data_IF_123140545156
#
_entry.id   IF_123140545156
#
_cell.length_a   1.000
_cell.length_b   1.000
_cell.length_c   1.000
_cell.angle_alpha   90.00
_cell.angle_beta   90.00
_cell.angle_gamma   90.00
#
_symmetry.space_group_name_H-M   'P 1'
#
loop_
_entity.id
_entity.type
_entity.pdbx_description
1 polymer ?
#
# COMPACT_ATOMS: atom_id res chain seq x y z
N UNK A 1 -8.30 14.93 -13.94
CA UNK A 1 -9.30 14.25 -13.14
C UNK A 1 -7.82 13.42 -12.09
N UNK A 2 -6.49 12.89 -12.69
CA UNK A 2 -5.95 12.38 -11.88
C UNK A 2 -5.25 13.60 -10.84
N UNK A 3 -4.79 14.67 -10.95
CA UNK A 3 -4.90 15.91 -9.62
C UNK A 3 -5.49 16.50 -8.85
N UNK A 4 -6.70 15.65 -9.03
CA UNK A 4 -7.32 16.52 -7.86
C UNK A 4 -7.64 16.55 -6.34
N UNK A 5 -7.12 15.07 -5.84
CA UNK A 5 -7.21 14.71 -4.66
C UNK A 5 -6.10 15.18 -3.68
N UNK A 6 -4.84 15.68 -4.53
CA UNK A 6 -3.73 16.12 -4.09
C UNK A 6 -3.84 17.59 -4.22
N UNK A 7 -4.31 17.97 -5.18
CA UNK A 7 -4.10 19.74 -5.36
C UNK A 7 -4.15 20.80 -4.71
N UNK A 8 -5.05 20.09 -3.07
CA UNK A 8 -4.82 20.91 -1.95
C UNK A 8 -3.63 20.89 -1.24
N UNK A 9 -2.81 19.92 -1.43
CA UNK A 9 -1.77 20.13 -0.95
C UNK A 9 -0.62 19.52 -1.37
N UNK A 10 -0.34 20.31 -2.35
CA UNK A 10 0.57 20.15 -3.24
C UNK A 10 2.12 20.81 -3.22
N UNK A 11 1.96 21.80 -2.65
CA UNK A 11 3.01 22.80 -2.11
C UNK A 11 3.65 21.56 -0.54
N UNK A 12 2.80 21.15 0.35
CA UNK A 12 2.97 19.91 1.06
C UNK A 12 4.03 18.84 0.66
N UNK A 13 3.52 18.21 -0.51
CA UNK A 13 3.62 17.26 -1.12
C UNK A 13 5.38 17.13 -1.56
N UNK A 14 5.59 18.20 -1.76
CA UNK A 14 6.96 18.86 -2.50
C UNK A 14 7.54 18.80 -1.53
N UNK A 15 7.55 19.37 0.01
CA UNK A 15 8.04 19.33 1.24
C UNK A 15 8.58 18.40 1.58
N UNK A 16 7.80 17.19 1.36
CA UNK A 16 7.54 15.47 2.10
C UNK A 16 8.52 15.24 0.86
N UNK A 17 9.18 15.53 -0.71
CA UNK A 17 10.04 14.98 -0.99
C UNK A 17 11.39 15.31 -0.64
N UNK A 18 11.51 16.28 0.13
CA UNK A 18 12.66 17.23 0.22
C UNK A 18 12.87 16.92 1.82
N UNK A 19 12.01 16.77 2.61
CA UNK A 19 12.00 16.21 3.82
C UNK A 19 12.59 14.49 4.15
N UNK A 20 11.73 13.37 3.38
CA UNK A 20 12.49 11.60 2.98
C UNK A 20 14.25 12.07 2.16
N UNK A 21 14.37 12.66 1.49
CA UNK A 21 15.79 12.86 0.87
C UNK A 21 16.38 13.68 2.39
N UNK A 22 16.22 14.39 3.04
CA UNK A 22 17.08 15.04 4.36
C UNK A 22 17.33 13.87 5.41
N UNK A 23 16.02 13.03 5.51
CA UNK A 23 16.14 12.09 6.76
C UNK A 23 16.94 10.56 6.11
N UNK A 24 16.99 10.35 5.35
CA UNK A 24 17.69 9.12 4.70
C UNK A 24 19.18 9.36 4.22
N UNK A 25 19.67 10.54 4.55
CA UNK A 25 21.01 10.85 4.05
C UNK A 25 21.99 9.94 5.00
N UNK A 26 23.19 10.00 4.61
CA UNK A 26 24.01 9.20 5.52
C UNK A 26 25.39 9.73 5.17
N UNK A 27 26.29 9.74 5.97
CA UNK A 27 27.69 10.01 5.71
C UNK A 27 28.28 8.78 4.60
N UNK A 28 27.97 7.61 4.76
CA UNK A 28 28.43 6.81 4.14
C UNK A 28 28.31 6.58 2.62
N UNK A 29 29.01 6.73 1.77
CA UNK A 29 28.05 7.57 0.20
C UNK A 29 27.84 6.25 -0.48
N UNK A 30 28.57 5.47 -0.75
CA UNK A 30 27.49 3.65 -0.70
C UNK A 30 25.80 3.88 -0.43
N UNK A 31 25.82 3.90 0.76
CA UNK A 31 24.69 3.59 1.61
C UNK A 31 23.98 4.74 1.14
N UNK A 32 24.18 6.13 1.04
CA UNK A 32 23.22 7.36 0.86
C UNK A 32 22.68 7.02 -0.94
N UNK A 33 23.80 6.79 -1.73
CA UNK A 33 23.24 6.38 -3.07
C UNK A 33 22.20 5.18 -3.34
N UNK A 34 22.26 4.33 -2.34
CA UNK A 34 21.21 2.94 -2.12
C UNK A 34 19.94 3.44 -1.72
N UNK A 35 20.02 4.51 -0.63
CA UNK A 35 19.04 5.15 -0.21
C UNK A 35 18.27 6.25 -0.98
N UNK A 36 18.93 6.77 -1.95
CA UNK A 36 18.49 8.14 -2.72
C UNK A 36 18.24 7.04 -4.01
N UNK A 37 18.70 6.18 -4.09
CA UNK A 37 17.97 5.23 -5.07
C UNK A 37 16.66 4.38 -5.15
N UNK A 38 16.13 4.12 -4.12
CA UNK A 38 14.63 4.21 -3.31
C UNK A 38 14.40 5.23 -3.75
N UNK A 39 14.21 5.89 -3.16
CA UNK A 39 13.38 7.01 -2.46
C UNK A 39 13.04 7.67 -3.91
N UNK A 40 14.02 7.96 -4.84
CA UNK A 40 13.95 8.47 -6.24
C UNK A 40 13.65 7.70 -7.13
N UNK A 41 12.67 6.12 -6.57
CA UNK A 41 11.82 5.35 -8.01
C UNK A 41 10.68 6.08 -7.99
N UNK A 42 10.29 7.09 -7.81
CA UNK A 42 9.06 7.41 -7.39
C UNK A 42 7.82 6.99 -6.54
N UNK A 43 6.39 7.75 -7.13
CA UNK A 43 5.70 7.02 -6.23
C UNK A 43 4.28 8.08 -6.21
N UNK A 44 3.26 7.43 -5.52
CA UNK A 44 2.25 8.88 -5.78
C UNK A 44 2.09 9.53 -4.35
N UNK A 45 2.87 8.92 -3.28
CA UNK A 45 3.08 9.77 -2.39
C UNK A 45 1.33 9.45 -1.23
N UNK A 46 1.06 8.26 -1.53
CA UNK A 46 -0.46 8.34 -1.06
C UNK A 46 -0.44 8.63 0.70
N UNK A 47 0.75 7.86 1.56
CA UNK A 47 0.73 7.49 3.08
C UNK A 47 1.08 9.08 3.24
N UNK A 48 1.70 10.16 3.07
CA UNK A 48 2.26 11.67 3.19
C UNK A 48 0.63 12.20 3.06
N UNK A 49 0.20 11.71 1.93
CA UNK A 49 -1.22 12.72 1.48
C UNK A 49 -2.24 12.54 2.62
N UNK A 50 -2.42 11.49 2.73
CA UNK A 50 -3.65 10.75 3.62
C UNK A 50 -3.07 11.13 5.20
N UNK A 51 -1.99 11.34 5.60
CA UNK A 51 -1.60 11.93 7.06
C UNK A 51 -1.55 13.30 6.84
N UNK A 52 -0.79 14.23 6.15
CA UNK A 52 -1.72 15.31 5.90
C UNK A 52 -2.70 16.15 5.92
N UNK A 53 -3.76 15.35 4.59
CA UNK A 53 -4.52 15.71 4.65
C UNK A 53 -5.75 15.62 5.83
N UNK A 54 -5.85 14.35 6.52
CA UNK A 54 -6.01 13.96 7.73
C UNK A 54 -6.14 15.18 8.38
N UNK A 55 -4.52 15.49 9.15
CA UNK A 55 -4.36 16.67 9.74
C UNK A 55 -4.91 17.69 9.58
N UNK A 56 -5.31 18.25 8.22
CA UNK A 56 -5.23 19.51 7.94
C UNK A 56 -6.93 19.55 7.81
N UNK A 57 -8.15 18.63 7.80
CA UNK A 57 -8.91 18.87 7.61
C UNK A 57 -9.76 17.85 9.23
N UNK A 58 -8.86 17.55 9.88
CA UNK A 58 -9.35 17.61 11.63
C UNK A 58 -8.77 18.70 11.84
N UNK A 59 -8.30 20.16 11.56
CA UNK A 59 -8.56 21.23 11.72
C UNK A 59 -7.00 22.02 12.29
N UNK A 60 -5.84 20.93 11.86
CA UNK A 60 -4.49 21.60 11.51
C UNK A 60 -4.24 22.74 10.84
N UNK A 61 -3.44 23.66 11.31
CA UNK A 61 -2.82 24.58 10.84
C UNK A 61 -1.98 24.72 10.07
N UNK A 62 -0.37 23.98 11.34
CA UNK A 62 0.69 24.31 10.20
C UNK A 62 1.29 22.40 10.02
N UNK A 63 1.42 22.63 8.97
CA UNK A 63 1.79 21.13 8.44
C UNK A 63 2.82 20.51 8.32
N UNK A 64 3.86 21.42 9.02
CA UNK A 64 5.27 21.11 9.12
C UNK A 64 4.95 19.26 9.94
N UNK A 65 4.25 19.06 10.60
CA UNK A 65 4.59 18.52 11.66
C UNK A 65 3.88 16.65 11.15
N UNK A 66 2.64 17.45 9.95
CA UNK A 66 2.14 16.18 9.28
C UNK A 66 3.16 16.06 8.13
N UNK A 67 3.84 16.82 7.92
CA UNK A 67 5.04 16.42 6.19
C UNK A 67 6.32 15.76 7.03
N UNK A 68 6.68 16.00 8.41
CA UNK A 68 7.61 14.97 8.68
C UNK A 68 6.99 13.70 9.20
N UNK A 69 5.81 13.47 9.79
CA UNK A 69 5.19 12.46 10.14
C UNK A 69 5.12 11.29 8.85
N UNK A 70 4.67 11.96 8.25
CA UNK A 70 3.94 11.40 6.60
C UNK A 70 5.22 11.46 5.73
N UNK A 71 6.52 12.06 5.98
CA UNK A 71 7.25 11.44 5.13
C UNK A 71 8.09 10.12 6.37
N UNK A 72 8.05 9.99 7.26
CA UNK A 72 8.89 8.65 8.34
C UNK A 72 7.86 7.85 8.18
N UNK A 73 6.41 7.97 7.54
CA UNK A 73 5.55 6.82 7.21
C UNK A 73 6.34 6.44 5.76
N UNK A 74 6.53 7.33 5.21
CA UNK A 74 6.86 6.80 3.60
C UNK A 74 7.90 6.01 3.44
N UNK A 75 9.15 6.46 4.38
CA UNK A 75 10.57 6.41 4.32
C UNK A 75 10.29 4.92 5.01
N UNK A 76 9.52 4.10 6.03
CA UNK A 76 9.21 2.93 6.63
C UNK A 76 8.46 1.85 5.39
N UNK A 77 7.61 2.50 5.02
CA UNK A 77 6.94 1.76 3.22
C UNK A 77 8.00 1.51 2.60
N UNK A 78 8.82 2.73 2.27
CA UNK A 78 9.67 2.56 1.11
C UNK A 78 10.70 1.75 1.63
N UNK A 79 11.21 1.33 2.62
CA UNK A 79 12.12 0.28 3.30
C UNK A 79 11.40 -1.37 3.25
N UNK A 80 10.40 -1.54 3.62
CA UNK A 80 9.28 -2.51 3.51
C UNK A 80 9.31 -3.35 2.02
N UNK A 81 9.16 -2.15 1.14
CA UNK A 81 9.29 -2.79 -0.32
C UNK A 81 11.01 -3.32 -0.61
N UNK A 82 11.98 -2.75 0.01
CA UNK A 82 13.48 -3.28 -0.14
C UNK A 82 12.98 -4.95 -0.03
N UNK A 83 12.79 -4.85 1.70
CA UNK A 83 12.85 -5.86 1.87
C UNK A 83 11.86 -7.38 1.07
N UNK A 84 10.70 -6.84 0.87
CA UNK A 84 9.31 -7.54 0.15
C UNK A 84 9.94 -7.92 -1.56
N UNK A 85 10.75 -7.08 -1.95
CA UNK A 85 11.73 -7.23 -3.27
C UNK A 85 12.66 -8.19 -3.22
N UNK A 86 13.16 -8.56 -2.13
CA UNK A 86 14.28 -9.66 -1.89
C UNK A 86 13.38 -11.37 -1.61
N UNK A 87 12.70 -10.79 -0.93
CA UNK A 87 11.48 -12.03 -0.27
C UNK A 87 10.71 -12.92 -1.67
N UNK A 88 10.28 -11.79 -2.50
CA UNK A 88 9.64 -12.10 -3.75
C UNK A 88 10.58 -12.36 -4.72
N UNK A 89 11.51 -11.97 -4.98
CA UNK A 89 12.90 -12.61 -5.58
C UNK A 89 12.41 -11.20 -7.29
N UNK A 90 11.93 -10.35 -7.02
CA UNK A 90 11.32 -9.13 -8.00
C UNK A 90 12.88 -8.81 -8.92
N UNK A 91 12.59 -8.48 -10.44
CA UNK A 91 13.87 -8.12 -10.66
C UNK A 91 13.40 -5.94 -11.03
N UNK A 92 12.31 -5.63 -11.14
CA UNK A 92 12.10 -4.58 -11.42
C UNK A 92 11.02 -3.84 -10.42
N UNK A 93 11.48 -2.85 -9.91
CA UNK A 93 10.08 -1.96 -9.69
C UNK A 93 10.25 -0.48 -10.02
N UNK A 94 8.77 -0.33 -10.08
CA UNK A 94 8.72 1.30 -10.75
C UNK A 94 9.25 1.19 -12.33
N UNK A 95 9.45 0.27 -13.13
CA UNK A 95 10.10 0.54 -14.06
C UNK A 95 11.62 0.88 -13.85
N UNK A 96 12.28 0.65 -12.63
CA UNK A 96 13.77 0.19 -12.62
C UNK A 96 14.34 -1.10 -12.18
N UNK A 97 15.67 -1.07 -12.06
CA UNK A 97 15.83 -2.62 -11.40
C UNK A 97 16.04 -2.12 -9.25
N UNK A 98 15.36 -3.45 -8.63
CA UNK A 98 15.06 -3.71 -7.63
C UNK A 98 16.46 -3.43 -6.79
N UNK A 99 16.52 -3.06 -5.77
CA UNK A 99 17.80 -2.54 -4.99
C UNK A 99 18.49 -3.99 -4.84
N UNK A 100 18.72 -4.92 -4.59
CA UNK A 100 19.66 -6.46 -4.46
C UNK A 100 20.03 -6.59 -6.13
N UNK A 101 19.03 -6.22 -6.93
CA UNK A 101 19.52 -6.48 -8.31
C UNK A 101 20.34 -5.57 -8.63
N UNK A 102 20.31 -4.26 -8.23
CA UNK A 102 21.32 -3.08 -8.48
C UNK A 102 22.91 -3.11 -8.38
N UNK A 103 22.74 -3.76 -7.16
CA UNK A 103 23.75 -3.26 -6.04
C UNK A 103 24.18 -4.98 -5.72
N UNK A 104 23.80 -5.40 -4.30
CA UNK A 104 23.44 -7.10 -4.02
C UNK A 104 22.56 -7.13 -2.60
N UNK A 105 22.25 -8.31 -2.52
CA UNK A 105 21.49 -9.01 -1.89
C UNK A 105 21.65 -8.21 0.00
N UNK A 106 22.75 -8.74 0.42
CA UNK A 106 23.21 -8.46 1.83
C UNK A 106 23.47 -6.80 1.92
N UNK A 107 23.78 -5.64 0.64
CA UNK A 107 23.37 -4.65 0.98
C UNK A 107 22.66 -4.24 0.95
N UNK A 108 21.13 -4.38 0.65
CA UNK A 108 19.77 -4.12 -0.16
C UNK A 108 19.19 -4.13 1.77
N UNK A 109 19.50 -5.79 2.21
CA UNK A 109 18.90 -6.20 3.53
C UNK A 109 19.34 -4.61 4.03
N UNK A 110 20.43 -4.46 4.43
CA UNK A 110 21.28 -3.01 5.17
C UNK A 110 20.53 -1.81 5.10
N UNK A 111 20.87 -1.78 4.00
CA UNK A 111 19.84 -0.59 3.84
C UNK A 111 18.36 -0.57 3.64
N UNK A 112 17.63 -1.16 3.63
CA UNK A 112 15.91 -1.41 4.11
C UNK A 112 15.94 -0.89 5.86
N UNK A 113 17.00 -2.13 6.55
CA UNK A 113 17.14 -1.84 7.71
C UNK A 113 17.43 -0.45 8.08
N UNK A 114 18.44 0.44 7.42
CA UNK A 114 18.91 1.65 7.86
C UNK A 114 17.45 2.55 7.73
N UNK A 115 17.04 2.64 6.22
CA UNK A 115 15.70 3.10 5.95
C UNK A 115 14.67 3.32 6.94
N UNK A 116 14.11 1.57 7.44
CA UNK A 116 13.35 1.68 8.77
C UNK A 116 13.92 2.36 9.96
N UNK A 117 15.02 2.08 10.81
CA UNK A 117 15.91 2.95 11.33
C UNK A 117 15.29 4.68 11.40
N UNK A 118 15.69 5.16 10.51
CA UNK A 118 15.79 6.23 9.92
C UNK A 118 14.46 6.66 10.11
N UNK A 119 13.26 6.37 9.58
CA UNK A 119 11.91 6.37 9.42
C UNK A 119 11.39 6.19 10.70
N UNK A 120 11.61 5.60 12.11
CA UNK A 120 11.57 5.52 13.24
C UNK A 120 11.78 6.71 14.40
N UNK A 121 13.63 6.85 13.46
CA UNK A 121 14.29 8.47 14.10
C UNK A 121 13.28 9.61 13.71
N UNK A 122 12.81 9.55 12.80
CA UNK A 122 11.92 11.08 12.22
C UNK A 122 10.91 11.14 13.00
N UNK A 123 10.17 10.17 13.19
CA UNK A 123 9.21 10.07 14.70
C UNK A 123 9.48 10.56 15.83
N UNK A 124 10.56 10.72 15.78
CA UNK A 124 11.15 11.67 16.70
C UNK A 124 10.80 11.83 18.11
N UNK A 125 10.52 12.69 19.01
CA UNK A 125 9.59 13.40 20.04
C UNK A 125 8.12 13.28 20.22
N UNK A 126 7.90 12.27 19.26
CA UNK A 126 5.95 12.30 18.88
C UNK A 126 5.73 11.53 20.54
N UNK A 127 4.20 11.98 20.87
CA UNK A 127 3.53 10.98 22.06
C UNK A 127 4.20 9.63 22.01
N UNK A 128 3.94 8.97 23.15
CA UNK A 128 3.72 7.55 23.48
C UNK A 128 2.69 6.85 22.11
N UNK A 129 1.89 7.65 22.44
CA UNK A 129 0.23 7.48 21.59
C UNK A 129 0.03 7.05 19.87
N UNK A 130 1.12 7.67 19.28
CA UNK A 130 1.52 7.96 18.23
C UNK A 130 2.70 7.14 17.78
N UNK A 131 3.65 6.29 18.84
CA UNK A 131 4.83 5.63 18.80
C UNK A 131 3.91 3.70 19.01
N UNK A 132 2.87 3.70 19.32
CA UNK A 132 2.19 3.41 20.06
C UNK A 132 1.60 2.24 18.54
N UNK A 133 0.90 3.56 17.96
CA UNK A 133 -0.07 3.01 16.89
C UNK A 133 0.98 3.09 15.40
N UNK A 134 2.49 3.15 15.34
CA UNK A 134 3.14 2.95 14.19
C UNK A 134 3.48 1.93 14.51
N UNK A 135 4.69 1.72 15.96
CA UNK A 135 4.55 0.05 16.18
C UNK A 135 3.53 -0.77 15.92
N UNK A 136 2.62 -1.23 16.43
CA UNK A 136 1.27 -1.71 16.43
C UNK A 136 1.08 -2.13 14.30
N UNK A 137 0.93 -1.15 13.82
CA UNK A 137 0.96 -0.85 12.30
C UNK A 137 2.62 -1.62 11.72
N UNK A 138 3.21 -1.41 12.14
CA UNK A 138 4.72 -2.00 11.52
C UNK A 138 4.74 -3.20 11.71
N UNK A 139 4.30 -3.93 13.18
CA UNK A 139 4.18 -5.54 13.66
C UNK A 139 2.67 -6.01 12.28
N UNK A 140 1.65 -5.28 12.76
CA UNK A 140 0.93 -5.88 11.48
C UNK A 140 0.93 -5.98 9.94
N UNK A 141 1.50 -5.08 9.66
CA UNK A 141 2.52 -5.53 8.26
C UNK A 141 3.29 -6.89 8.11
N UNK A 142 4.41 -6.83 9.26
CA UNK A 142 4.92 -7.98 9.24
C UNK A 142 4.27 -9.10 9.69
N UNK A 143 3.07 -9.35 10.35
CA UNK A 143 2.29 -10.50 10.68
C UNK A 143 1.61 -10.98 9.29
N UNK A 144 1.18 -9.90 8.46
CA UNK A 144 0.43 -10.16 7.17
C UNK A 144 0.76 -10.30 6.18
N UNK A 145 2.63 -10.09 6.14
CA UNK A 145 3.46 -11.04 5.03
C UNK A 145 3.44 -12.58 5.52
N UNK A 146 3.51 -12.53 7.03
CA UNK A 146 4.05 -13.97 7.22
C UNK A 146 2.74 -14.69 7.21
N UNK A 147 1.70 -14.31 7.32
CA UNK A 147 -0.11 -15.04 7.16
C UNK A 147 0.09 -15.26 5.51
N UNK A 148 0.79 -14.14 4.50
CA UNK A 148 0.64 -14.68 3.69
C UNK A 148 1.43 -15.51 2.50
N UNK A 149 3.20 -15.82 3.36
CA UNK A 149 3.45 -16.68 3.18
C UNK A 149 2.85 -17.91 3.25
N UNK A 150 2.16 -18.30 4.29
CA UNK A 150 1.66 -19.52 5.00
C UNK A 150 0.66 -20.24 3.81
N UNK A 151 -0.34 -18.80 3.02
CA UNK A 151 -1.34 -19.44 2.17
C UNK A 151 -0.51 -19.66 0.81
N UNK A 152 0.51 -19.05 0.18
CA UNK A 152 1.42 -19.09 -0.92
C UNK A 152 1.10 -20.62 -1.54
N UNK A 153 0.49 -21.08 -2.80
CA UNK A 153 0.43 -22.09 -3.59
C UNK A 153 -0.48 -22.72 -2.63
N UNK A 154 -1.13 -23.01 -1.71
CA UNK A 154 -2.76 -22.88 -1.33
C UNK A 154 -3.74 -22.93 -1.54
N UNK A 155 -4.25 -24.11 -2.12
CA UNK A 155 -5.75 -24.52 -2.76
C UNK A 155 -6.88 -24.21 -1.72
N UNK A 156 -7.01 -24.01 -0.15
CA UNK A 156 -7.63 -24.04 0.39
C UNK A 156 -7.88 -22.51 1.14
N UNK A 157 -7.39 -22.18 0.79
CA UNK A 157 -7.27 -20.57 1.37
C UNK A 157 -8.74 -19.21 0.97
N UNK A 158 -8.94 -19.27 1.73
CA UNK A 158 -11.03 -18.19 2.22
C UNK A 158 -10.30 -16.45 1.71
N UNK A 159 -11.61 -16.13 1.37
CA UNK A 159 -12.03 -14.52 1.57
C UNK A 159 -11.63 -13.71 2.69
N UNK A 160 -11.62 -14.86 3.75
CA UNK A 160 -11.43 -14.19 5.22
C UNK A 160 -9.83 -14.40 5.73
N UNK A 161 -9.07 -15.32 5.29
CA UNK A 161 -8.01 -14.94 5.36
C UNK A 161 -7.05 -14.17 4.24
N UNK A 162 -7.93 -13.99 3.22
CA UNK A 162 -7.42 -12.79 1.74
C UNK A 162 -7.63 -11.35 2.74
N UNK A 163 -8.63 -11.44 3.18
CA UNK A 163 -9.06 -9.76 4.21
C UNK A 163 -8.08 -9.79 5.59
N UNK A 164 -7.94 -10.54 6.20
CA UNK A 164 -6.78 -10.88 7.19
C UNK A 164 -5.53 -10.58 6.79
N UNK A 165 -4.85 -10.75 5.81
CA UNK A 165 -3.17 -10.52 5.23
C UNK A 165 -3.57 -9.17 4.75
N UNK A 166 -4.65 -8.94 3.56
CA UNK A 166 -4.50 -7.51 3.31
C UNK A 166 -5.12 -6.20 4.26
N UNK A 167 -5.75 -6.16 5.20
CA UNK A 167 -5.78 -5.50 7.12
C UNK A 167 -4.53 -5.62 7.20
N UNK A 168 -3.38 -6.59 7.62
CA UNK A 168 -2.42 -6.10 8.54
C UNK A 168 -1.54 -5.81 7.15
N UNK A 169 -1.36 -6.15 6.24
CA UNK A 169 -0.03 -5.68 5.37
C UNK A 169 -0.34 -4.40 4.80
N UNK A 170 -1.48 -4.08 4.42
CA UNK A 170 -1.80 -2.56 3.75
C UNK A 170 -2.47 -1.49 4.52
N UNK A 171 -3.86 -2.42 4.99
CA UNK A 171 -4.65 -1.23 4.96
C UNK A 171 -4.53 -0.39 6.93
N UNK A 172 -3.94 -1.61 7.74
CA UNK A 172 -3.58 -0.97 8.92
C UNK A 172 -2.12 0.45 8.99
N UNK A 173 -1.59 0.18 8.07
CA UNK A 173 -0.62 0.79 7.50
C UNK A 173 -0.94 2.31 7.55
N UNK A 174 -2.07 2.43 6.18
CA UNK A 174 -2.51 3.35 6.01
C UNK A 174 -3.63 4.55 7.03
N UNK A 175 -4.31 3.50 7.74
CA UNK A 175 -4.91 3.98 8.94
C UNK A 175 -4.22 4.25 9.93
N UNK A 176 -3.15 4.37 10.25
CA UNK A 176 -2.09 4.73 11.42
C UNK A 176 -1.40 6.02 10.80
N UNK A 177 -1.34 6.25 9.00
CA UNK A 177 -0.93 7.66 8.74
C UNK A 177 -2.11 8.53 9.08
N UNK A 178 -3.75 8.07 8.80
CA UNK A 178 -4.56 8.78 9.12
C UNK A 178 -4.93 8.86 10.42
N UNK A 179 -4.46 8.30 11.55
CA UNK A 179 -5.04 8.90 12.89
C UNK A 179 -3.99 9.88 13.57
N UNK A 180 -2.27 9.17 12.89
CA UNK A 180 -1.25 9.71 12.99
C UNK A 180 -2.00 11.49 13.09
N UNK A 181 -2.10 11.62 11.42
CA UNK A 181 -2.58 13.11 11.13
C UNK A 181 -3.38 13.69 12.06
N UNK A 182 -4.87 12.97 12.01
CA UNK A 182 -5.79 13.77 13.02
C UNK A 182 -5.12 13.88 14.71
N UNK A 183 -4.67 12.89 15.01
CA UNK A 183 -4.05 13.09 16.27
C UNK A 183 -2.76 14.22 16.71
N UNK A 184 -1.98 14.63 15.70
CA UNK A 184 -1.21 15.79 15.73
C UNK A 184 -1.90 16.99 15.63
N UNK A 185 -3.27 17.05 14.93
CA UNK A 185 -3.93 18.09 14.53
C UNK A 185 -4.60 18.74 16.35
N UNK A 186 -4.43 17.65 17.14
CA UNK A 186 -5.24 17.60 18.27
C UNK A 186 -6.56 17.66 18.30
N UNK A 187 -6.85 16.52 17.21
CA UNK A 187 -8.42 16.06 17.19
C UNK A 187 -8.83 15.25 18.65
N UNK A 188 -10.04 15.45 19.23
CA UNK A 188 -10.60 14.73 20.14
C UNK A 188 -11.03 13.00 19.50
N UNK A 189 -10.83 12.30 20.17
CA UNK A 189 -11.36 10.82 20.04
C UNK A 189 -11.89 10.03 18.89
N UNK A 190 -13.34 11.03 18.53
CA UNK A 190 -14.43 10.59 17.32
C UNK A 190 -14.11 10.67 16.24
N UNK A 191 -13.24 12.31 16.02
CA UNK A 191 -12.50 12.40 14.94
C UNK A 191 -11.53 11.56 14.14
N UNK A 192 -10.08 11.10 15.28
CA UNK A 192 -9.24 10.30 15.19
C UNK A 192 -9.80 8.80 14.14
N UNK A 193 -10.85 8.54 15.18
CA UNK A 193 -11.48 6.96 14.87
C UNK A 193 -12.08 6.90 14.05
N UNK A 194 -12.51 8.09 13.24
CA UNK A 194 -13.65 8.22 12.27
C UNK A 194 -12.40 8.25 10.87
N UNK A 195 -11.45 8.94 11.25
CA UNK A 195 -10.89 9.55 9.66
C UNK A 195 -10.33 7.96 9.79
N UNK A 196 -9.37 7.29 10.82
CA UNK A 196 -9.11 6.32 11.17
C UNK A 196 -10.01 5.33 10.36
N UNK A 197 -10.85 4.66 10.53
CA UNK A 197 -12.00 3.86 9.70
C UNK A 197 -12.00 4.51 8.29
N UNK A 198 -12.26 5.21 7.90
CA UNK A 198 -11.81 6.06 6.21
C UNK A 198 -11.07 5.10 6.04
N UNK A 199 -9.68 5.49 6.80
CA UNK A 199 -8.51 5.22 5.92
C UNK A 199 -8.25 3.56 6.06
N UNK A 200 -9.16 2.85 7.18
CA UNK A 200 -8.59 1.55 7.17
C UNK A 200 -9.52 1.02 5.69
N UNK A 201 -10.42 1.31 5.44
CA UNK A 201 -11.30 1.10 4.39
C UNK A 201 -10.84 1.31 3.06
N UNK A 202 -10.42 2.52 2.89
CA UNK A 202 -9.87 2.97 1.72
C UNK A 202 -8.88 2.31 1.66
N UNK A 203 -8.01 1.93 2.65
CA UNK A 203 -6.65 1.03 2.14
C UNK A 203 -7.40 -0.47 1.91
N UNK A 204 -8.24 -0.79 2.42
CA UNK A 204 -8.89 -2.31 1.73
C UNK A 204 -9.33 -2.19 0.41
N UNK A 205 -10.33 -1.27 -0.13
CA UNK A 205 -10.28 -1.57 -1.21
C UNK A 205 -8.56 -0.89 -2.74
N UNK A 206 -8.26 -0.29 -1.94
CA UNK A 206 -6.58 -0.19 -2.60
C UNK A 206 -6.36 -1.04 -3.06
N UNK A 207 -6.19 -2.49 -2.21
CA UNK A 207 -5.31 -3.48 -1.89
C UNK A 207 -6.47 -4.05 -3.07
N UNK A 208 -7.76 -4.50 -2.78
CA UNK A 208 -8.68 -5.65 -3.72
C UNK A 208 -8.07 -4.55 -5.64
N UNK A 209 -8.20 -3.20 -5.65
CA UNK A 209 -8.03 -2.98 -6.65
C UNK A 209 -6.41 -3.18 -7.52
N UNK A 210 -5.23 -2.78 -6.47
CA UNK A 210 -4.16 -3.65 -7.09
C UNK A 210 -4.25 -5.12 -7.55
N UNK A 211 -4.69 -5.69 -6.71
CA UNK A 211 -4.86 -7.29 -6.89
C UNK A 211 -5.66 -7.24 -8.67
N UNK A 212 -6.33 -6.60 -8.76
CA UNK A 212 -7.31 -6.71 -9.59
C UNK A 212 -6.49 -6.14 -11.28
N UNK A 213 -5.88 -5.13 -10.66
CA UNK A 213 -5.08 -4.37 -11.65
C UNK A 213 -3.93 -5.62 -12.09
N UNK A 214 -3.72 -6.44 -11.45
CA UNK A 214 -2.72 -7.75 -11.55
C UNK A 214 -2.72 -8.61 -12.32
N UNK A 215 -4.20 -8.75 -12.71
CA UNK A 215 -5.01 -9.74 -13.44
C UNK A 215 -5.13 -9.03 -14.87
N UNK A 216 -6.12 -8.06 -14.66
CA UNK A 216 -6.62 -7.24 -16.00
C UNK A 216 -5.53 -5.89 -16.48
N UNK A 217 -4.38 -5.40 -15.71
CA UNK A 217 -3.72 -4.92 -16.44
C UNK A 217 -2.79 -4.98 -18.02
N UNK A 218 -2.70 -3.83 -18.85
CA UNK A 218 -1.99 -4.18 -19.70
C UNK A 218 -0.42 -3.31 -19.62
N UNK A 219 1.04 -4.32 -19.97
CA UNK A 219 2.26 -3.48 -20.05
C UNK A 219 1.73 -2.14 -20.40
N UNK A 220 1.45 -2.17 -20.97
CA UNK A 220 1.96 -0.46 -22.13
C UNK A 220 1.14 0.80 -20.63
N UNK A 221 0.19 0.18 -19.65
CA UNK A 221 -0.64 1.18 -18.92
C UNK A 221 0.22 1.29 -17.98
N UNK A 222 0.23 -0.16 -17.38
CA UNK A 222 0.53 -0.26 -15.59
C UNK A 222 2.31 0.11 -15.38
N UNK A 223 3.12 -0.47 -16.90
CA UNK A 223 4.46 0.10 -16.28
C UNK A 223 4.91 -1.63 -15.53
N UNK A 224 3.95 -2.52 -15.54
CA UNK A 224 4.57 -3.83 -14.61
C UNK A 224 3.98 -5.08 -15.27
N UNK A 225 5.03 -6.51 -15.13
CA UNK A 225 4.22 -7.32 -15.42
C UNK A 225 3.12 -7.78 -15.44
N UNK A 226 1.92 -8.61 -16.08
CA UNK A 226 0.47 -8.64 -15.41
C UNK A 226 1.21 -10.30 -15.01
N UNK A 227 0.35 -10.55 -13.91
CA UNK A 227 0.33 -11.98 -13.13
C UNK A 227 1.33 -12.20 -12.60
N UNK A 228 2.00 -11.74 -11.87
CA UNK A 228 3.35 -11.80 -10.88
C UNK A 228 2.44 -12.38 -9.28
N UNK A 229 1.90 -11.95 -8.89
CA UNK A 229 0.91 -12.44 -7.77
C UNK A 229 0.53 -14.32 -8.09
N UNK A 230 -0.18 -14.78 -9.50
CA UNK A 230 0.23 -15.91 -9.71
C UNK A 230 1.37 -16.53 -10.01
N UNK A 231 2.21 -16.25 -11.07
CA UNK A 231 3.43 -16.46 -10.73
C UNK A 231 4.35 -16.82 -8.91
N UNK A 232 4.11 -16.05 -8.65
CA UNK A 232 4.62 -15.89 -6.95
C UNK A 232 3.54 -16.68 -6.13
N UNK A 233 2.44 -17.50 -6.58
CA UNK A 233 1.54 -18.63 -6.10
C UNK A 233 0.99 -17.08 -4.57
N UNK A 234 0.89 -16.09 -4.57
CA UNK A 234 0.24 -15.48 -3.90
C UNK A 234 -1.29 -15.49 -3.57
N UNK A 235 -1.98 -15.53 -2.40
CA UNK A 235 -3.60 -15.43 -2.98
C UNK A 235 -4.62 -14.44 -2.74
N UNK A 236 -4.45 -13.89 -4.07
CA UNK A 236 -4.87 -12.77 -4.16
C UNK A 236 -6.89 -12.92 -4.01
N UNK A 237 -7.57 -11.61 -4.18
CA UNK A 237 -8.97 -11.53 -3.97
C UNK A 237 -9.41 -12.33 -5.38
N UNK A 238 -9.02 -12.00 -6.65
CA UNK A 238 -9.27 -12.19 -7.94
C UNK A 238 -9.77 -13.88 -8.19
N UNK A 239 -8.09 -14.51 -7.88
CA UNK A 239 -7.66 -16.18 -8.08
C UNK A 239 -8.59 -16.98 -6.74
N UNK A 240 -8.61 -17.03 -5.81
CA UNK A 240 -9.61 -17.40 -4.75
C UNK A 240 -10.63 -16.92 -4.96
N UNK A 241 -11.61 -16.19 -5.93
CA UNK A 241 -13.04 -16.50 -6.73
C UNK A 241 -13.48 -17.24 -7.68
N UNK A 242 -12.25 -17.03 -8.42
CA UNK A 242 -12.12 -17.72 -9.46
C UNK A 242 -11.97 -19.35 -9.37
N UNK A 243 -11.27 -19.87 -8.30
CA UNK A 243 -11.14 -20.50 -7.81
C UNK A 243 -12.57 -21.88 -7.60
N UNK A 244 -13.43 -21.16 -6.96
CA UNK A 244 -14.62 -21.58 -7.08
C UNK A 244 -15.62 -21.53 -8.04
N UNK A 245 -15.36 -21.22 -9.00
CA UNK A 245 -15.96 -21.23 -10.32
C UNK A 245 -16.00 -22.36 -10.62
N UNK A 246 -17.54 -23.24 -11.12
CA UNK A 246 -17.75 -24.40 -11.72
C UNK A 246 -17.37 -24.67 -12.91
N UNK A 247 -16.73 -24.32 -13.79
CA UNK A 247 -16.04 -24.30 -15.05
C UNK A 247 -14.42 -24.31 -14.87
N UNK A 248 -14.01 -23.58 -14.35
CA UNK A 248 -12.56 -23.10 -14.93
C UNK A 248 -11.82 -23.12 -13.38
N UNK A 249 -12.37 -23.26 -12.11
CA UNK A 249 -11.66 -23.20 -10.90
C UNK A 249 -10.86 -24.34 -10.81
N UNK A 250 -11.34 -25.72 -11.46
CA UNK A 250 -10.70 -26.96 -11.01
C UNK A 250 -9.48 -26.84 -11.93
N UNK A 251 -9.06 -25.93 -12.91
CA UNK A 251 -7.71 -25.87 -13.90
C UNK A 251 -7.43 -24.74 -12.94
N UNK A 252 -7.36 -23.18 -12.53
CA UNK A 252 -7.01 -22.58 -12.15
C UNK A 252 -6.62 -22.67 -10.62
N UNK A 253 -6.88 -23.75 -9.61
CA UNK A 253 -6.54 -24.40 -8.37
C UNK A 253 -5.57 -25.00 -9.07
N UNK A 254 -5.38 -26.24 -9.92
CA UNK A 254 -4.33 -26.81 -10.47
C UNK A 254 -2.87 -26.08 -10.98
N UNK A 255 -2.96 -25.09 -11.78
CA UNK A 255 -2.04 -24.00 -12.34
C UNK A 255 -1.54 -23.19 -10.59
N UNK A 256 -2.55 -22.78 -9.88
CA UNK A 256 -1.93 -21.71 -8.71
C UNK A 256 -1.16 -22.77 -7.90
N UNK A 257 -1.41 -24.06 -7.50
CA UNK A 257 -0.62 -24.58 -6.52
C UNK A 257 0.37 -25.82 -7.19
N UNK A 258 0.81 -24.56 -8.48
CA UNK A 258 1.92 -25.57 -8.95
C UNK A 258 3.64 -24.74 -8.26
N UNK A 259 4.47 -24.88 -7.17
CA UNK A 259 5.77 -24.32 -6.74
C UNK A 259 6.98 -23.35 -7.90
N UNK A 260 6.41 -24.07 -9.12
CA UNK A 260 6.97 -23.81 -10.19
C UNK A 260 6.17 -23.49 -11.54
N UNK A 261 5.57 -22.48 -11.87
CA UNK A 261 4.36 -22.39 -12.65
C UNK A 261 5.31 -21.15 -13.57
N UNK A 262 5.27 -21.88 -14.91
CA UNK A 262 5.83 -21.17 -15.84
C UNK A 262 5.12 -20.28 -16.84
N UNK A 263 5.58 -19.28 -17.76
CA UNK A 263 4.94 -18.06 -17.81
C UNK A 263 3.55 -18.76 -19.13
N UNK A 264 3.07 -19.61 -19.15
CA UNK A 264 2.27 -20.26 -20.23
C UNK A 264 0.90 -20.36 -19.14
N UNK A 265 1.40 -21.22 -18.18
CA UNK A 265 0.47 -21.64 -17.02
C UNK A 265 -0.09 -20.33 -16.35
N UNK A 266 0.73 -19.25 -16.43
CA UNK A 266 -0.02 -17.92 -15.74
C UNK A 266 -0.62 -17.32 -16.83
N UNK A 267 -0.16 -17.16 -18.17
CA UNK A 267 -1.05 -16.86 -19.49
C UNK A 267 -2.54 -17.34 -19.13
N UNK A 268 -2.62 -18.93 -19.19
CA UNK A 268 -3.72 -19.73 -19.19
C UNK A 268 -4.82 -19.43 -18.29
N UNK A 269 -4.16 -19.42 -16.64
CA UNK A 269 -4.76 -18.69 -15.41
C UNK A 269 -5.16 -17.23 -15.25
N UNK A 270 -4.57 -16.45 -16.25
CA UNK A 270 -4.99 -15.17 -16.63
C UNK A 270 -6.46 -15.29 -17.43
N UNK A 271 -6.29 -15.82 -18.22
CA UNK A 271 -7.36 -15.56 -19.45
C UNK A 271 -8.58 -16.60 -18.72
N UNK A 272 -8.59 -17.73 -17.99
CA UNK A 272 -9.05 -18.52 -17.60
C UNK A 272 -10.03 -17.57 -16.08
N UNK A 273 -9.36 -16.74 -15.24
CA UNK A 273 -10.16 -16.00 -14.42
C UNK A 273 -11.09 -14.50 -15.22
N UNK A 274 -10.48 -13.75 -16.24
CA UNK A 274 -11.26 -13.30 -17.13
C UNK A 274 -12.41 -14.01 -17.28
N UNK A 275 -12.79 -14.76 -17.93
CA UNK A 275 -13.91 -15.58 -17.85
C UNK A 275 -14.85 -15.88 -17.08
N UNK A 276 -14.04 -15.73 -15.61
CA UNK A 276 -15.26 -15.86 -14.58
C UNK A 276 -15.67 -14.13 -14.00
N UNK A 277 -16.68 -14.71 -13.01
CA UNK A 277 -17.35 -13.03 -12.45
C UNK A 277 -15.79 -12.37 -11.56
N UNK A 278 -14.94 -13.25 -11.23
CA UNK A 278 -14.28 -12.41 -10.20
C UNK A 278 -13.62 -11.22 -10.17
N UNK A 279 -13.31 -10.49 -11.45
CA UNK A 279 -13.47 -9.71 -11.73
C UNK A 279 -14.15 -8.15 -11.09
N UNK A 280 -15.59 -8.73 -11.79
CA UNK A 280 -16.79 -7.53 -11.53
C UNK A 280 -17.00 -7.56 -9.69
N UNK A 281 -16.89 -8.98 -9.37
CA UNK A 281 -17.15 -9.03 -7.81
C UNK A 281 -16.08 -8.82 -6.96
N UNK A 282 -14.76 -9.04 -7.39
CA UNK A 282 -13.98 -7.85 -7.08
C UNK A 282 -13.81 -6.14 -6.85
N UNK A 283 -14.26 -5.26 -7.64
CA UNK A 283 -14.73 -4.14 -8.33
C UNK A 283 -16.10 -3.72 -7.17
N UNK A 284 -17.07 -4.80 -7.22
CA UNK A 284 -17.93 -4.13 -6.21
C UNK A 284 -17.49 -4.13 -4.61
N UNK A 285 -16.64 -5.59 -4.99
CA UNK A 285 -16.29 -5.25 -3.54
C UNK A 285 -15.38 -4.36 -3.05
N UNK A 286 -14.88 -3.62 -3.25
CA UNK A 286 -14.09 -2.35 -3.52
C UNK A 286 -14.78 -1.35 -3.48
N UNK A 287 -15.90 -1.34 -4.14
CA UNK A 287 -16.54 -0.37 -4.17
C UNK A 287 -17.53 -0.25 -2.91
N UNK A 288 -17.83 -1.16 -2.39
CA UNK A 288 -18.57 -1.49 -1.12
C UNK A 288 -17.54 -0.56 -0.30
N UNK A 289 -16.35 -1.04 0.23
CA UNK A 289 -15.69 -0.77 0.86
C UNK A 289 -15.48 1.10 1.29
N UNK A 290 -15.45 1.62 -0.39
CA UNK A 290 -14.96 3.17 -0.42
C UNK A 290 -16.28 4.00 -0.17
N UNK A 291 -17.69 3.58 -0.62
CA UNK A 291 -19.00 3.61 -0.09
C UNK A 291 -19.11 3.58 1.60
N UNK A 292 -18.16 2.72 2.42
CA UNK A 292 -18.23 2.87 4.22
C UNK A 292 -16.97 3.71 4.15
N UNK A 293 -15.79 3.89 3.61
CA UNK A 293 -14.80 4.87 3.93
C UNK A 293 -15.89 6.14 3.83
N UNK A 294 -16.57 6.47 2.92
CA UNK A 294 -17.31 7.81 2.81
C UNK A 294 -17.58 8.26 3.45
N UNK A 295 -19.24 7.50 4.22
CA UNK A 295 -19.27 7.48 5.56
C UNK A 295 -18.93 7.52 6.63
N UNK A 296 -17.62 7.65 6.43
CA UNK A 296 -16.78 7.84 7.94
C UNK A 296 -16.50 9.53 7.70
N UNK A 297 -16.29 9.79 6.74
CA UNK A 297 -16.12 11.44 6.34
C UNK A 297 -17.32 12.42 7.40
N UNK A 298 -18.25 12.27 7.46
CA UNK A 298 -19.73 12.59 7.68
C UNK A 298 -19.15 13.64 8.85
N UNK A 299 -18.48 13.31 9.85
CA UNK A 299 -18.43 13.85 11.29
C UNK A 299 -17.33 14.49 11.00
N UNK A 300 -16.37 14.36 9.66
CA UNK A 300 -15.03 15.44 9.83
C UNK A 300 -15.76 16.77 9.63
N UNK A 301 -15.44 17.95 9.60
CA UNK A 301 -15.65 19.26 9.28
C UNK A 301 -15.65 19.43 7.85
N UNK A 302 -16.61 20.09 7.02
CA UNK A 302 -16.80 20.23 5.63
C UNK A 302 -15.29 21.57 5.77
N UNK A 303 -14.55 20.75 4.40
CA UNK A 303 -12.93 21.38 4.10
C UNK A 303 -13.03 20.65 2.86
N UNK A 304 -12.01 21.88 2.36
CA UNK A 304 -11.21 21.42 0.86
C UNK A 304 -10.45 19.81 1.16
N UNK A 305 -10.27 20.00 2.43
CA UNK A 305 -8.94 18.65 2.64
C UNK A 305 -10.37 17.77 2.53
N UNK A 306 -11.31 17.46 3.37
CA UNK A 306 -12.46 16.29 3.19
C UNK A 306 -12.76 16.35 2.12
N UNK A 307 -12.84 17.12 0.87
CA UNK A 307 -13.61 16.79 -0.57
C UNK A 307 -11.93 16.15 -1.06
N UNK A 308 -10.87 16.25 -0.72
CA UNK A 308 -9.38 15.89 -1.23
C UNK A 308 -9.71 14.18 -0.90
N UNK A 309 -9.77 13.87 0.65
CA UNK A 309 -10.13 12.30 0.94
C UNK A 309 -10.94 11.70 0.08
N UNK A 310 -12.30 12.27 -0.08
CA UNK A 310 -13.45 12.04 -0.52
C UNK A 310 -12.77 11.56 -2.02
N UNK A 311 -12.36 12.35 -3.01
CA UNK A 311 -11.52 12.27 -3.95
C UNK A 311 -10.65 11.06 -4.53
N UNK A 312 -9.88 11.11 -3.43
CA UNK A 312 -8.72 10.27 -2.85
C UNK A 312 -9.44 8.32 -2.97
N UNK A 313 -10.49 7.97 -2.21
CA UNK A 313 -11.36 7.23 -2.40
C UNK A 313 -11.92 6.71 -3.88
N UNK A 314 -12.88 7.78 -4.02
CA UNK A 314 -13.35 7.96 -5.29
C UNK A 314 -12.06 7.73 -6.80
N UNK A 315 -10.87 7.95 -6.54
CA UNK A 315 -9.76 7.50 -7.60
C UNK A 315 -9.28 6.24 -7.52
N UNK A 316 -9.52 5.23 -6.21
CA UNK A 316 -8.82 4.21 -6.11
C UNK A 316 -10.01 3.38 -7.00
N UNK A 317 -10.95 3.56 -6.95
CA UNK A 317 -11.77 2.47 -7.72
C UNK A 317 -11.82 3.02 -9.18
N UNK A 318 -11.46 4.40 -9.57
CA UNK A 318 -11.47 4.52 -10.88
C UNK A 318 -10.03 4.19 -11.56
N UNK A 319 -9.01 3.80 -10.73
CA UNK A 319 -7.66 3.49 -11.63
C UNK A 319 -7.73 2.38 -12.99
N UNK A 320 -8.83 1.60 -12.80
CA UNK A 320 -8.94 1.04 -14.22
C UNK A 320 -9.84 1.24 -15.33
N UNK A 321 -10.50 2.70 -15.32
CA UNK A 321 -10.79 2.86 -16.51
C UNK A 321 -10.26 4.17 -17.19
#
# INVERSE_FOLDING_TARGET
MVEAWYGSIKDELAQVEKEINDVVHSDNAELDEMCTYVITSGGKRVRPAICILSYLACGGKEPIRAIRMGSAFEIVHSASLVHDDINDKSEIRRGRRTLHKEFCVSKAIVAGDYMMAKGFQALGSTSREIVDVIVEAATRMSEGEFIQKDFEHAKDVTEDDYYEIIRGKTAKFIQACAKSGAYISGADAELIEAIGDYALETGMAFQIIDDTLDVIGDLNNTGKRVGLDLLEGKPTLPTIIAMKDPQYGSRIIEIFTKEEADEKDVAEALDLIKRTNAIETCRKKAEERIEKALLHLDVIPDSVYKDSLAALAEYIISRDR
#
